data_IF_566365497803
#
_entry.id   IF_566365497803
#
_cell.length_a   1.000
_cell.length_b   1.000
_cell.length_c   1.000
_cell.angle_alpha   90.00
_cell.angle_beta   90.00
_cell.angle_gamma   90.00
#
_symmetry.space_group_name_H-M   'P 1'
#
loop_
_entity.id
_entity.type
_entity.pdbx_description
1 polymer ?
#
# COMPACT_ATOMS: atom_id res chain seq x y z
N UNK A 1 5.30 -39.90 -18.28
CA UNK A 1 6.08 -39.40 -17.23
C UNK A 1 5.93 -38.13 -17.41
N UNK A 2 5.05 -37.56 -18.32
CA UNK A 2 4.60 -36.16 -19.09
C UNK A 2 3.73 -35.63 -18.08
N UNK A 3 2.77 -36.11 -18.03
CA UNK A 3 1.30 -35.57 -17.46
C UNK A 3 1.01 -35.34 -16.32
N UNK A 4 2.20 -34.86 -15.64
CA UNK A 4 1.76 -34.30 -14.33
C UNK A 4 2.33 -32.48 -14.38
N UNK A 5 2.73 -32.39 -15.38
CA UNK A 5 3.02 -31.14 -15.24
C UNK A 5 2.03 -30.23 -15.73
N UNK A 6 1.12 -30.38 -16.17
CA UNK A 6 -0.15 -29.62 -16.41
C UNK A 6 -1.32 -29.82 -16.04
N UNK A 7 -0.89 -29.56 -14.25
CA UNK A 7 -1.99 -29.93 -12.96
C UNK A 7 -2.39 -28.79 -13.22
N UNK A 8 -3.87 -28.21 -13.95
CA UNK A 8 -4.32 -26.85 -13.77
C UNK A 8 -4.04 -26.81 -12.17
N UNK A 9 -3.40 -25.01 -11.95
CA UNK A 9 -3.10 -25.07 -10.62
C UNK A 9 -4.34 -24.70 -10.50
N UNK A 10 -5.62 -25.47 -9.57
CA UNK A 10 -7.08 -25.34 -9.42
C UNK A 10 -6.89 -23.97 -8.59
N UNK A 11 -7.28 -23.01 -9.41
CA UNK A 11 -7.36 -21.75 -8.44
C UNK A 11 -8.46 -21.77 -7.45
N UNK A 12 -7.65 -21.81 -5.88
CA UNK A 12 -8.40 -22.28 -5.22
C UNK A 12 -10.06 -21.36 -5.16
N UNK A 13 -11.15 -22.09 -5.04
CA UNK A 13 -12.25 -21.32 -5.63
C UNK A 13 -11.78 -20.26 -4.44
N UNK A 14 -12.57 -18.86 -4.25
CA UNK A 14 -12.06 -17.54 -3.32
C UNK A 14 -12.79 -18.26 -2.12
N UNK A 15 -12.04 -18.50 -1.24
CA UNK A 15 -12.57 -18.55 -0.03
C UNK A 15 -12.82 -17.40 0.60
N UNK A 16 -14.38 -17.43 0.68
CA UNK A 16 -14.93 -15.74 1.01
C UNK A 16 -14.69 -15.73 2.59
N UNK A 17 -13.58 -15.25 2.73
CA UNK A 17 -13.11 -14.82 4.26
C UNK A 17 -13.96 -13.80 4.41
N UNK A 18 -14.67 -14.16 5.89
CA UNK A 18 -15.54 -13.07 6.87
C UNK A 18 -14.82 -12.04 6.82
N UNK A 19 -15.56 -10.48 6.36
CA UNK A 19 -14.79 -9.33 6.66
C UNK A 19 -14.10 -9.32 7.93
N UNK A 20 -14.37 -9.64 8.60
CA UNK A 20 -13.81 -9.77 10.13
C UNK A 20 -12.76 -10.28 10.15
N UNK A 21 -12.25 -11.72 9.40
CA UNK A 21 -10.94 -11.91 9.01
C UNK A 21 -10.17 -11.25 8.21
N UNK A 22 -10.84 -10.51 7.30
CA UNK A 22 -9.78 -9.75 6.36
C UNK A 22 -9.11 -8.22 7.02
N UNK A 23 -9.83 -7.84 7.72
CA UNK A 23 -9.76 -6.73 8.69
C UNK A 23 -8.78 -6.52 10.03
N UNK A 24 -8.97 -8.21 10.23
CA UNK A 24 -7.66 -8.66 11.44
C UNK A 24 -6.62 -8.82 11.10
N UNK A 25 -6.44 -9.82 9.69
CA UNK A 25 -5.01 -9.91 8.70
C UNK A 25 -4.41 -8.36 8.19
N UNK A 26 -5.41 -7.80 7.66
CA UNK A 26 -4.92 -6.35 7.12
C UNK A 26 -4.33 -5.43 8.17
N UNK A 27 -5.27 -5.45 9.71
CA UNK A 27 -4.55 -4.89 10.76
C UNK A 27 -3.32 -5.33 11.38
N UNK A 28 -3.61 -6.42 11.31
CA UNK A 28 -1.77 -7.42 11.58
C UNK A 28 -0.87 -6.96 11.32
N UNK A 29 -0.59 -7.16 9.58
CA UNK A 29 0.22 -7.01 8.62
C UNK A 29 0.56 -5.58 8.38
N UNK A 30 -0.38 -4.62 8.84
CA UNK A 30 -0.01 -3.14 9.10
C UNK A 30 0.72 -2.76 10.06
N UNK A 31 0.20 -3.04 11.12
CA UNK A 31 0.91 -3.13 12.72
C UNK A 31 2.59 -3.28 13.05
N UNK A 32 2.34 -5.00 11.92
CA UNK A 32 3.58 -5.46 12.21
C UNK A 32 4.82 -5.27 11.21
N UNK A 33 4.66 -4.56 10.57
CA UNK A 33 5.19 -2.83 9.28
C UNK A 33 6.67 -2.13 10.52
N UNK A 34 7.89 -2.89 10.18
CA UNK A 34 8.39 -1.80 10.92
C UNK A 34 8.69 -0.77 10.17
N UNK A 35 9.06 -0.61 9.11
CA UNK A 35 9.06 0.83 8.08
C UNK A 35 7.90 1.65 8.35
N UNK A 36 6.57 1.38 8.87
CA UNK A 36 5.49 2.24 9.23
C UNK A 36 5.80 2.86 10.28
N UNK A 37 6.34 1.94 12.05
CA UNK A 37 6.60 2.28 12.36
C UNK A 37 7.34 3.06 12.87
N UNK A 38 8.48 2.94 12.35
CA UNK A 38 9.60 3.77 12.24
C UNK A 38 9.47 5.17 11.40
N UNK A 39 8.69 5.23 10.47
CA UNK A 39 8.32 6.13 9.97
C UNK A 39 7.48 7.19 10.89
N UNK A 40 6.43 6.42 11.83
CA UNK A 40 5.58 7.73 13.01
C UNK A 40 6.58 7.84 13.57
N UNK A 41 7.45 6.63 14.43
CA UNK A 41 8.48 7.37 15.69
C UNK A 41 9.51 8.37 15.04
N UNK A 42 9.74 8.50 13.82
CA UNK A 42 10.82 9.42 13.48
C UNK A 42 10.25 10.61 13.66
N UNK A 43 8.90 10.91 13.17
CA UNK A 43 7.97 12.20 13.10
C UNK A 43 8.23 12.81 14.88
N UNK A 44 7.28 11.79 15.95
CA UNK A 44 7.74 12.06 16.83
C UNK A 44 9.00 12.55 17.73
N UNK A 45 9.87 11.72 17.67
CA UNK A 45 11.52 12.32 18.14
C UNK A 45 11.54 13.49 17.53
N UNK A 46 11.04 14.12 16.35
CA UNK A 46 11.60 15.43 15.72
C UNK A 46 10.59 16.41 16.19
N UNK A 47 9.68 16.30 16.83
CA UNK A 47 9.09 16.77 17.18
C UNK A 47 8.61 17.53 19.09
N UNK A 48 8.99 16.77 19.49
CA UNK A 48 9.11 16.56 20.64
C UNK A 48 9.99 16.90 21.45
N UNK A 49 9.69 17.71 22.05
CA UNK A 49 10.97 17.92 23.30
C UNK A 49 10.54 17.12 24.43
N UNK A 50 11.22 16.10 24.86
CA UNK A 50 11.26 15.12 25.78
C UNK A 50 11.45 15.81 27.49
N UNK A 51 12.20 16.51 27.38
CA UNK A 51 12.27 17.75 28.78
C UNK A 51 10.85 18.77 29.43
N UNK A 52 9.99 18.30 28.28
CA UNK A 52 8.87 19.25 28.22
C UNK A 52 7.97 18.65 29.75
N UNK A 53 7.27 19.44 30.42
CA UNK A 53 6.37 18.83 31.35
C UNK A 53 5.40 18.61 31.31
N UNK A 54 4.73 18.56 29.82
CA UNK A 54 3.37 17.88 29.18
C UNK A 54 3.73 16.87 27.94
N UNK A 55 4.35 16.41 28.18
CA UNK A 55 4.65 15.62 26.87
C UNK A 55 3.34 14.67 26.24
N UNK A 56 2.64 14.32 26.79
CA UNK A 56 1.30 13.35 26.58
C UNK A 56 0.85 14.45 25.99
N UNK A 57 0.77 15.74 26.03
CA UNK A 57 -0.38 16.99 24.98
C UNK A 57 0.45 16.60 24.12
N UNK A 58 1.83 16.59 23.72
CA UNK A 58 2.64 17.45 22.06
C UNK A 58 2.50 15.75 21.48
N UNK A 59 2.61 14.75 22.15
CA UNK A 59 2.42 13.43 21.52
C UNK A 59 0.78 13.44 20.41
N UNK A 60 0.11 13.92 21.33
CA UNK A 60 -1.75 13.96 20.85
C UNK A 60 -2.01 15.01 20.32
N UNK A 61 -1.48 16.49 19.96
CA UNK A 61 -1.31 17.33 18.97
C UNK A 61 -0.97 16.61 18.09
N UNK A 62 0.31 15.87 18.12
CA UNK A 62 0.92 15.55 16.62
C UNK A 62 0.54 14.26 16.32
N UNK A 63 -0.14 13.47 17.12
CA UNK A 63 -0.90 12.37 16.31
C UNK A 63 -2.20 12.52 15.39
N UNK A 64 -2.54 13.93 16.35
CA UNK A 64 -3.75 14.29 15.58
C UNK A 64 -3.61 14.96 14.01
N UNK A 65 -2.29 15.49 14.03
CA UNK A 65 -2.65 16.18 12.93
C UNK A 65 -2.05 14.99 11.91
N UNK A 66 -1.40 14.16 12.05
CA UNK A 66 -0.84 12.49 11.19
C UNK A 66 -1.97 12.17 10.64
N UNK A 67 -3.13 11.68 11.55
CA UNK A 67 -3.67 11.09 11.72
C UNK A 67 -5.17 11.92 10.68
N UNK A 68 -5.47 13.09 10.72
CA UNK A 68 -5.91 14.65 10.01
C UNK A 68 -5.51 14.45 7.94
N UNK A 69 -4.31 14.41 8.38
CA UNK A 69 -3.89 14.35 7.02
C UNK A 69 -3.86 13.31 6.60
N UNK A 70 -3.61 12.21 7.08
CA UNK A 70 -3.66 10.62 6.81
C UNK A 70 -5.32 10.18 5.97
N UNK A 71 -6.24 10.54 6.73
CA UNK A 71 -7.37 10.94 6.57
C UNK A 71 -7.89 11.38 5.12
N UNK A 72 -7.33 12.68 5.08
CA UNK A 72 -8.19 13.47 3.79
C UNK A 72 -6.70 12.88 3.09
N UNK A 73 -5.90 12.73 3.22
CA UNK A 73 -5.18 12.22 1.85
C UNK A 73 -5.59 10.54 1.29
N UNK A 74 -5.80 9.57 2.07
CA UNK A 74 -6.50 8.35 1.89
C UNK A 74 -7.87 8.61 1.48
N UNK A 75 -8.60 9.49 1.90
CA UNK A 75 -10.07 10.29 1.36
C UNK A 75 -9.74 10.27 -0.12
N UNK A 76 -8.90 11.24 -0.38
CA UNK A 76 -8.78 12.10 -1.60
C UNK A 76 -8.66 10.99 -2.61
N UNK A 77 -7.44 9.73 -1.88
CA UNK A 77 -7.04 8.66 -3.25
C UNK A 77 -8.42 8.00 -3.23
N UNK A 78 -9.29 7.57 -2.32
CA UNK A 78 -9.85 6.61 -2.71
C UNK A 78 -11.02 6.95 -3.90
N UNK A 79 -11.52 8.66 -3.31
CA UNK A 79 -12.71 9.24 -4.10
C UNK A 79 -12.07 9.38 -5.63
N UNK A 80 -10.83 10.13 -5.93
CA UNK A 80 -10.03 10.21 -7.42
C UNK A 80 -9.95 8.83 -7.97
N UNK A 81 -9.26 7.93 -6.77
CA UNK A 81 -9.12 6.33 -7.95
C UNK A 81 -10.42 5.91 -8.20
N UNK A 82 -11.60 6.33 -7.48
CA UNK A 82 -13.01 5.65 -7.99
C UNK A 82 -13.50 6.40 -9.29
N UNK A 83 -13.19 7.90 -9.17
CA UNK A 83 -13.74 8.76 -10.26
C UNK A 83 -12.72 8.33 -11.88
N UNK A 84 -11.26 8.18 -11.58
CA UNK A 84 -10.31 7.74 -12.42
C UNK A 84 -10.92 6.53 -12.95
N UNK A 85 -11.04 5.53 -12.19
CA UNK A 85 -11.68 3.86 -12.64
C UNK A 85 -12.76 4.06 -13.45
N UNK A 86 -13.80 5.28 -12.99
CA UNK A 86 -15.11 5.37 -13.65
C UNK A 86 -14.77 5.64 -14.74
N UNK A 87 -13.69 6.37 -15.21
CA UNK A 87 -13.52 7.72 -16.12
C UNK A 87 -12.84 6.08 -17.57
N UNK A 88 -12.18 5.81 -16.63
CA UNK A 88 -11.29 4.50 -17.62
C UNK A 88 -11.69 3.33 -18.09
N UNK A 89 -13.10 3.00 -17.21
CA UNK A 89 -13.99 1.88 -17.63
C UNK A 89 -14.86 2.24 -18.80
N UNK A 90 -15.27 3.62 -19.08
CA UNK A 90 -15.41 4.08 -20.41
C UNK A 90 -13.99 4.33 -21.55
N UNK A 91 -12.94 3.66 -21.58
CA UNK A 91 -12.00 3.80 -22.70
C UNK A 91 -10.99 2.87 -21.87
N UNK A 92 -11.76 1.54 -22.17
CA UNK A 92 -10.43 0.35 -21.66
C UNK A 92 -9.34 0.07 -22.39
N UNK A 93 -9.37 1.15 -23.43
CA UNK A 93 -7.81 1.01 -24.01
C UNK A 93 -6.88 2.19 -23.33
N UNK A 94 -7.58 3.13 -22.69
CA UNK A 94 -6.42 3.97 -21.88
C UNK A 94 -5.53 3.03 -20.27
N UNK A 95 -6.36 2.27 -20.09
CA UNK A 95 -6.37 1.92 -18.95
C UNK A 95 -5.35 0.66 -19.55
N UNK A 96 -5.52 0.07 -20.60
CA UNK A 96 -4.56 -0.98 -20.98
C UNK A 96 -3.33 -0.81 -21.15
N UNK A 97 -3.43 0.71 -21.81
CA UNK A 97 -1.61 1.50 -21.88
C UNK A 97 -1.25 1.74 -21.43
N UNK A 98 -1.67 2.32 -19.81
CA UNK A 98 -1.53 2.55 -18.87
C UNK A 98 -0.86 1.45 -18.01
N UNK A 99 -1.32 0.49 -17.81
CA UNK A 99 -1.07 -0.83 -17.29
C UNK A 99 0.00 -1.60 -17.91
N UNK A 100 0.26 -1.61 -19.50
CA UNK A 100 1.46 -1.80 -20.23
C UNK A 100 2.47 -1.18 -20.25
N UNK A 101 2.16 0.45 -20.08
CA UNK A 101 3.57 1.07 -19.36
C UNK A 101 4.12 0.77 -18.85
N UNK A 102 3.43 0.70 -17.73
CA UNK A 102 4.00 0.36 -16.17
C UNK A 102 4.85 -1.06 -15.88
N UNK A 103 4.22 -2.05 -16.83
CA UNK A 103 4.91 -3.48 -16.85
C UNK A 103 6.08 -3.21 -17.48
N UNK A 104 6.26 -1.91 -18.47
CA UNK A 104 7.36 -1.79 -19.81
C UNK A 104 8.39 -0.81 -18.88
N UNK A 105 8.01 -0.39 -17.94
CA UNK A 105 8.80 0.44 -17.00
C UNK A 105 9.60 -0.69 -16.20
N UNK A 106 9.15 -1.47 -15.02
CA UNK A 106 9.22 -2.87 -14.99
C UNK A 106 10.60 -3.48 -15.07
N UNK A 107 10.11 -3.98 -16.67
CA UNK A 107 10.99 -5.01 -17.28
C UNK A 107 12.19 -3.80 -17.59
N UNK A 108 11.88 -2.90 -17.81
CA UNK A 108 13.31 -1.78 -18.24
C UNK A 108 14.20 -1.73 -16.90
N UNK A 109 13.43 -1.97 -15.94
CA UNK A 109 14.15 -1.52 -14.33
C UNK A 109 14.94 -3.12 -14.01
N UNK A 110 14.23 -3.65 -14.20
CA UNK A 110 14.70 -5.04 -13.61
C UNK A 110 15.55 -5.55 -14.97
N UNK A 111 15.44 -4.88 -16.40
CA UNK A 111 17.00 -5.15 -17.15
C UNK A 111 18.15 -4.73 -16.58
N UNK A 112 17.94 -3.09 -16.24
CA UNK A 112 19.07 -2.44 -15.69
C UNK A 112 19.27 -2.94 -14.51
N UNK A 113 18.86 -3.79 -13.94
CA UNK A 113 19.51 -4.17 -12.88
C UNK A 113 20.44 -5.57 -12.87
N UNK A 114 19.36 -6.06 -13.48
CA UNK A 114 20.43 -7.04 -14.07
C UNK A 114 21.52 -6.78 -14.94
N UNK A 115 22.42 -6.15 -16.04
CA UNK A 115 23.28 -5.04 -16.71
C UNK A 115 24.08 -4.88 -15.80
N UNK A 116 23.42 -4.22 -14.36
CA UNK A 116 24.56 -3.36 -12.82
C UNK A 116 24.96 -4.73 -12.05
N UNK A 117 24.17 -6.02 -12.04
CA UNK A 117 24.66 -6.87 -11.03
C UNK A 117 25.56 -7.58 -11.67
N UNK A 118 26.41 -7.54 -13.10
CA UNK A 118 27.47 -7.75 -13.58
C UNK A 118 28.58 -7.23 -13.28
#
# INVERSE_FOLDING_TARGET
LYASLFKPQQAAAPVIESGHSIMRKSLTLSLTNPKAILFYVSFFVQFIDFNYAHTSVSFLILAAILEIVSFVYLTTLIFAGALLAKFFSHRKILAKLGNSAVGVLFLAFATRLATLSN
#
